data_IF_438911692468
#
_entry.id   IF_438911692468
#
_cell.length_a   1.000
_cell.length_b   1.000
_cell.length_c   1.000
_cell.angle_alpha   90.00
_cell.angle_beta   90.00
_cell.angle_gamma   90.00
#
_symmetry.space_group_name_H-M   'P 1'
#
loop_
_entity.id
_entity.type
_entity.pdbx_description
1 polymer ?
#
# COMPACT_ATOMS: atom_id res chain seq x y z
N UNK A 1 -5.47 -2.06 3.34
CA UNK A 1 -5.69 -0.42 2.42
C UNK A 1 -7.25 -0.26 1.26
N UNK A 2 -7.57 -1.74 1.56
CA UNK A 2 -8.47 -1.66 0.48
C UNK A 2 -9.84 -1.31 0.34
N UNK A 3 -10.30 -1.23 2.23
CA UNK A 3 -11.61 -0.75 2.22
C UNK A 3 -11.95 0.62 2.93
N UNK A 4 -10.62 1.45 2.80
CA UNK A 4 -10.74 2.56 3.32
C UNK A 4 -10.86 3.30 1.47
N UNK A 5 -12.17 4.13 1.76
CA UNK A 5 -12.15 5.46 0.73
C UNK A 5 -11.33 6.14 1.16
N UNK A 6 -9.51 6.79 0.91
CA UNK A 6 -8.70 6.93 0.86
C UNK A 6 -8.34 7.56 -0.08
N UNK A 7 -7.92 8.76 -0.29
CA UNK A 7 -7.38 9.17 -2.21
C UNK A 7 -6.42 8.52 -2.23
N UNK A 8 -5.41 7.84 -1.55
CA UNK A 8 -4.07 7.12 -1.82
C UNK A 8 -4.54 6.47 -3.42
N UNK A 9 -5.33 5.28 -2.88
CA UNK A 9 -5.64 4.63 -4.06
C UNK A 9 -5.66 5.08 -5.63
N UNK A 10 -6.69 6.01 -5.41
CA UNK A 10 -7.31 6.91 -6.52
C UNK A 10 -5.89 7.83 -7.35
N UNK A 11 -5.00 8.45 -6.37
CA UNK A 11 -3.58 8.89 -6.72
C UNK A 11 -2.88 7.68 -6.97
N UNK A 12 -2.58 6.39 -6.81
CA UNK A 12 -1.43 5.07 -7.03
C UNK A 12 -2.33 4.96 -8.67
N UNK A 13 -3.38 4.96 -8.71
CA UNK A 13 -3.98 4.67 -9.94
C UNK A 13 -3.59 6.05 -10.73
N UNK A 14 -3.95 6.80 -10.97
CA UNK A 14 -3.46 7.81 -11.83
C UNK A 14 -2.25 8.37 -12.22
N UNK A 15 -1.48 8.08 -10.88
CA UNK A 15 0.23 7.90 -10.95
C UNK A 15 0.55 6.72 -12.21
N UNK A 16 -0.01 5.65 -11.87
CA UNK A 16 0.30 4.55 -12.54
C UNK A 16 0.34 5.27 -14.11
N UNK A 17 -0.98 5.92 -14.42
CA UNK A 17 -1.33 5.89 -15.70
C UNK A 17 -0.92 7.07 -16.24
N UNK A 18 -0.49 8.24 -15.73
CA UNK A 18 0.25 9.26 -15.98
C UNK A 18 1.86 8.43 -16.60
N UNK A 19 2.73 7.86 -15.53
CA UNK A 19 3.85 6.98 -15.97
C UNK A 19 3.67 6.66 -17.21
N UNK A 20 2.49 5.33 -17.36
CA UNK A 20 2.17 4.73 -18.60
C UNK A 20 2.20 5.57 -19.80
N UNK A 21 1.66 6.57 -19.92
CA UNK A 21 0.93 7.53 -20.74
C UNK A 21 2.35 8.12 -21.15
N UNK A 22 3.34 8.80 -20.32
CA UNK A 22 4.64 8.68 -20.66
C UNK A 22 5.62 7.83 -21.01
N UNK A 23 5.06 6.80 -20.40
CA UNK A 23 6.11 5.16 -20.59
C UNK A 23 5.61 5.28 -22.92
N UNK A 24 4.13 5.18 -23.30
CA UNK A 24 3.69 4.52 -24.12
C UNK A 24 3.83 5.87 -25.46
N UNK A 25 3.93 7.53 -24.96
CA UNK A 25 4.03 8.37 -26.04
C UNK A 25 4.95 8.17 -26.93
N UNK A 26 5.73 7.49 -26.66
CA UNK A 26 6.66 7.59 -28.43
C UNK A 26 6.17 6.55 -29.39
N UNK A 27 5.81 5.51 -28.67
CA UNK A 27 4.83 4.17 -29.91
C UNK A 27 3.49 4.56 -30.05
N UNK A 28 2.76 5.42 -29.40
CA UNK A 28 1.10 5.61 -29.73
C UNK A 28 1.18 7.49 -29.32
N UNK A 29 0.25 7.65 -30.07
CA UNK A 29 -0.16 9.03 -29.59
C UNK A 29 -1.74 9.40 -29.10
N UNK A 30 -2.84 8.79 -29.49
CA UNK A 30 -3.82 9.67 -28.40
C UNK A 30 -4.09 8.96 -27.29
N UNK A 31 -4.27 7.61 -27.10
CA UNK A 31 -4.33 7.39 -26.25
C UNK A 31 -2.97 7.47 -24.60
N UNK A 32 -1.91 7.16 -25.35
CA UNK A 32 -1.17 7.95 -24.17
C UNK A 32 -1.31 9.48 -23.64
N UNK A 33 -1.77 10.32 -24.73
CA UNK A 33 -2.04 11.52 -24.49
C UNK A 33 -3.80 11.94 -23.19
N UNK A 34 -4.60 10.67 -23.74
CA UNK A 34 -5.12 10.67 -22.87
C UNK A 34 -4.64 10.73 -21.31
N UNK A 35 -4.26 8.97 -21.13
CA UNK A 35 -3.66 8.68 -20.09
C UNK A 35 -2.99 9.65 -19.12
N UNK A 36 -1.58 10.47 -19.93
CA UNK A 36 -1.19 11.65 -19.22
C UNK A 36 -2.56 12.32 -18.95
N UNK A 37 -3.25 13.03 -19.74
CA UNK A 37 -4.37 14.48 -19.18
C UNK A 37 -5.06 13.91 -18.42
N UNK A 38 -5.48 12.52 -18.13
CA UNK A 38 -6.37 11.91 -17.32
C UNK A 38 -5.59 11.22 -15.98
N UNK A 39 -4.30 11.17 -16.13
CA UNK A 39 -3.25 10.85 -14.85
C UNK A 39 -3.44 12.35 -13.92
N UNK A 40 -2.52 13.09 -14.45
CA UNK A 40 -2.19 14.62 -14.10
C UNK A 40 -3.87 15.33 -13.65
N UNK A 41 -5.01 15.18 -14.24
CA UNK A 41 -6.50 16.19 -13.39
C UNK A 41 -6.62 14.85 -12.15
N UNK A 42 -6.56 14.01 -12.34
CA UNK A 42 -6.94 12.85 -11.60
C UNK A 42 -6.24 12.85 -10.44
N UNK A 43 -4.89 12.80 -10.88
CA UNK A 43 -3.89 12.86 -9.31
C UNK A 43 -4.09 14.67 -8.39
N UNK A 44 -4.42 15.88 -9.27
CA UNK A 44 -4.60 17.03 -8.76
C UNK A 44 -6.05 16.46 -8.32
N UNK A 45 -7.24 16.43 -8.31
CA UNK A 45 -8.46 16.09 -7.91
C UNK A 45 -8.64 15.41 -6.87
N UNK A 46 -7.62 14.14 -6.61
CA UNK A 46 -7.57 13.36 -5.46
C UNK A 46 -6.65 13.64 -4.45
N UNK A 47 -6.32 15.14 -4.60
CA UNK A 47 -5.49 15.85 -3.28
C UNK A 47 -4.64 15.54 -3.40
N UNK A 48 -3.77 15.20 -4.24
CA UNK A 48 -2.16 15.72 -4.84
C UNK A 48 -1.39 16.55 -6.03
N UNK A 49 -2.22 17.54 -5.99
CA UNK A 49 -1.95 18.51 -6.50
C UNK A 49 -0.48 18.69 -6.59
N UNK A 50 0.64 18.88 -5.69
CA UNK A 50 1.86 19.15 -6.08
C UNK A 50 2.67 18.35 -6.30
N UNK A 51 2.57 17.31 -6.61
CA UNK A 51 2.59 15.71 -7.33
C UNK A 51 2.34 15.75 -8.60
N UNK A 52 0.94 16.02 -8.58
CA UNK A 52 1.04 16.58 -10.23
C UNK A 52 1.40 17.35 -10.96
N UNK A 53 1.82 18.19 -10.33
CA UNK A 53 2.69 19.33 -10.43
C UNK A 53 4.10 19.12 -11.13
N UNK A 54 4.94 18.28 -10.14
CA UNK A 54 5.93 18.04 -9.98
C UNK A 54 6.30 16.99 -11.00
N UNK A 55 5.73 16.21 -11.05
CA UNK A 55 5.70 15.20 -11.99
C UNK A 55 5.12 15.80 -13.71
N UNK A 56 4.23 16.63 -13.97
CA UNK A 56 4.05 17.34 -15.11
C UNK A 56 5.38 17.84 -15.34
N UNK A 57 5.57 19.10 -14.33
CA UNK A 57 6.85 19.53 -15.42
C UNK A 57 8.16 18.83 -15.16
N UNK A 58 8.40 17.75 -14.65
CA UNK A 58 9.61 16.67 -14.67
C UNK A 58 9.47 15.94 -16.33
N UNK A 59 8.58 15.69 -16.13
CA UNK A 59 7.78 14.91 -17.25
C UNK A 59 8.12 15.68 -18.85
N UNK A 60 7.61 16.92 -18.79
CA UNK A 60 7.89 18.15 -19.99
C UNK A 60 9.23 18.68 -19.83
N UNK A 61 9.75 18.53 -19.19
CA UNK A 61 11.13 18.70 -19.19
C UNK A 61 11.88 17.58 -20.03
N UNK A 62 11.74 16.16 -19.26
CA UNK A 62 12.53 15.06 -19.96
C UNK A 62 12.14 14.76 -21.06
N UNK A 63 10.92 15.35 -21.61
CA UNK A 63 10.20 15.02 -22.48
C UNK A 63 11.12 15.82 -24.02
N UNK A 64 10.69 16.81 -23.27
CA UNK A 64 11.40 18.39 -24.46
C UNK A 64 13.02 18.02 -24.86
N UNK A 65 13.51 17.07 -23.58
CA UNK A 65 14.99 17.15 -23.41
C UNK A 65 15.58 16.06 -24.55
N UNK A 66 14.81 14.87 -24.32
CA UNK A 66 14.93 13.89 -25.03
C UNK A 66 14.85 14.04 -26.69
N UNK A 67 16.06 14.02 -27.04
CA UNK A 67 16.74 14.54 -28.74
C UNK A 67 17.53 12.63 -29.02
N UNK A 68 16.28 11.89 -29.77
CA UNK A 68 17.21 11.16 -30.56
C UNK A 68 18.11 12.04 -31.16
N UNK A 69 19.51 10.70 -31.84
CA UNK A 69 20.19 11.44 -32.67
C UNK A 69 19.72 11.71 -34.30
N UNK A 70 18.75 11.14 -34.67
CA UNK A 70 18.49 10.43 -36.23
C UNK A 70 17.25 10.75 -36.44
N UNK A 71 16.66 12.15 -35.57
CA UNK A 71 14.99 12.82 -35.80
C UNK A 71 15.47 13.82 -36.94
N UNK A 72 14.67 13.80 -37.72
CA UNK A 72 14.25 14.91 -38.64
C UNK A 72 13.37 16.37 -37.96
N UNK A 73 13.48 17.12 -38.59
CA UNK A 73 12.82 19.01 -38.40
C UNK A 73 10.94 17.75 -38.01
N UNK A 74 10.38 17.49 -38.41
CA UNK A 74 8.75 16.48 -37.89
C UNK A 74 9.12 16.37 -36.84
N UNK A 75 10.24 15.74 -36.63
CA UNK A 75 9.92 14.70 -35.28
C UNK A 75 10.26 15.93 -34.33
N UNK A 76 11.47 16.49 -34.57
CA UNK A 76 11.55 17.67 -33.34
C UNK A 76 10.32 18.41 -33.22
N UNK A 77 9.45 19.04 -34.24
CA UNK A 77 8.44 19.77 -34.37
C UNK A 77 7.04 18.88 -33.30
N UNK A 78 7.29 17.79 -33.63
CA UNK A 78 6.20 16.63 -32.72
C UNK A 78 6.60 16.21 -31.49
N UNK A 79 7.80 16.38 -30.72
CA UNK A 79 8.46 16.64 -29.27
C UNK A 79 7.75 17.84 -29.02
N UNK A 80 8.15 18.84 -29.74
CA UNK A 80 7.50 19.58 -29.20
C UNK A 80 5.79 20.21 -28.84
N UNK A 81 5.49 19.70 -29.91
CA UNK A 81 4.13 19.71 -29.92
C UNK A 81 3.51 19.28 -28.35
N UNK A 82 3.60 17.69 -28.39
CA UNK A 82 3.02 17.07 -27.45
C UNK A 82 3.99 17.39 -25.99
N UNK A 83 5.15 18.06 -25.59
CA UNK A 83 5.50 18.27 -24.64
C UNK A 83 4.82 20.09 -24.37
N UNK A 84 4.14 20.74 -25.39
CA UNK A 84 3.47 21.85 -25.11
C UNK A 84 2.45 21.42 -24.32
N UNK A 85 1.71 20.41 -24.99
CA UNK A 85 0.17 19.12 -24.51
C UNK A 85 0.36 19.35 -23.27
N UNK A 86 1.28 18.55 -22.72
CA UNK A 86 1.82 18.21 -21.65
C UNK A 86 1.75 19.01 -20.68
N UNK A 87 2.71 20.34 -21.09
CA UNK A 87 2.69 21.46 -19.65
C UNK A 87 1.03 21.85 -19.65
N UNK A 88 0.19 21.97 -21.06
CA UNK A 88 -0.94 22.69 -20.66
C UNK A 88 -1.66 21.70 -19.70
N UNK A 89 -1.74 20.67 -20.02
CA UNK A 89 -2.84 20.14 -18.97
C UNK A 89 -1.94 20.06 -17.89
N UNK A 90 -0.62 20.21 -17.23
CA UNK A 90 -0.21 20.29 -16.37
C UNK A 90 -0.72 21.97 -15.79
N UNK A 91 -0.66 22.82 -16.48
CA UNK A 91 -1.83 24.08 -16.36
C UNK A 91 -3.22 23.81 -15.93
N UNK A 92 -3.77 23.03 -16.54
CA UNK A 92 -4.90 23.23 -16.19
C UNK A 92 -5.21 22.45 -15.18
N UNK A 93 -4.47 21.47 -14.96
CA UNK A 93 -4.65 20.61 -13.49
C UNK A 93 -4.04 21.60 -12.50
N UNK A 94 -3.26 22.74 -12.56
CA UNK A 94 -2.98 23.62 -11.97
C UNK A 94 -3.91 24.59 -11.59
N UNK A 95 -4.70 24.94 -12.65
CA UNK A 95 -5.82 26.21 -12.53
C UNK A 95 -7.23 25.61 -11.88
N UNK A 96 -7.47 23.88 -11.98
CA UNK A 96 -8.36 23.24 -11.26
C UNK A 96 -7.98 23.30 -9.27
N UNK A 97 -6.84 23.00 -9.57
CA UNK A 97 -6.09 22.80 -7.92
C UNK A 97 -6.88 24.20 -7.25
N UNK A 98 -5.97 25.39 -7.87
CA UNK A 98 -6.41 27.00 -7.35
C UNK A 98 -7.96 27.29 -7.28
N UNK A 99 -8.84 26.90 -8.17
CA UNK A 99 -10.12 27.23 -8.19
C UNK A 99 -10.53 26.30 -7.12
N UNK A 100 -10.20 25.12 -7.16
CA UNK A 100 -11.02 24.40 -5.57
C UNK A 100 -10.09 24.43 -4.62
N UNK A 101 -8.95 25.38 -4.23
CA UNK A 101 -8.77 25.57 -3.25
C UNK A 101 -7.95 24.57 -2.53
N UNK A 102 -7.63 23.48 -3.56
CA UNK A 102 -6.74 22.04 -3.24
C UNK A 102 -5.40 22.70 -2.73
N UNK A 103 -5.05 23.39 -2.86
CA UNK A 103 -3.03 23.87 -2.58
C UNK A 103 -3.26 24.03 -1.25
N UNK A 104 -3.27 22.94 -0.91
CA UNK A 104 -2.91 22.66 0.96
C UNK A 104 -1.59 22.22 0.73
N UNK A 105 -0.34 23.83 1.12
CA UNK A 105 1.03 23.38 1.53
C UNK A 105 1.21 23.34 2.93
N UNK A 106 1.63 22.19 2.78
CA UNK A 106 1.59 21.38 4.18
C UNK A 106 2.93 21.15 4.72
N UNK A 107 4.28 21.65 4.35
CA UNK A 107 5.60 21.10 4.19
C UNK A 107 6.07 21.04 5.74
N UNK A 108 5.97 19.44 6.08
CA UNK A 108 6.23 19.16 7.21
C UNK A 108 7.77 18.90 7.43
N UNK A 109 8.61 19.24 7.49
CA UNK A 109 10.04 19.08 7.76
C UNK A 109 10.08 18.23 9.22
N UNK A 110 10.79 17.14 8.86
CA UNK A 110 11.62 16.14 10.26
C UNK A 110 12.18 17.24 10.70
N UNK A 111 11.59 16.96 12.36
CA UNK A 111 12.11 17.30 13.31
C UNK A 111 13.83 16.92 13.74
N UNK A 112 14.27 17.53 13.77
CA UNK A 112 16.28 16.77 13.88
C UNK A 112 16.19 16.06 14.85
N UNK A 113 15.29 14.63 15.21
CA UNK A 113 15.21 14.15 16.28
C UNK A 113 15.25 12.63 15.48
N UNK A 114 16.32 11.69 16.46
CA UNK A 114 16.93 10.66 15.95
C UNK A 114 15.80 9.72 15.42
N UNK A 115 14.50 9.41 16.26
CA UNK A 115 13.37 8.48 16.39
C UNK A 115 12.99 9.49 15.43
N UNK A 116 12.82 10.65 14.42
CA UNK A 116 11.91 10.77 13.60
C UNK A 116 12.62 10.35 11.80
N UNK A 117 13.97 10.29 12.35
CA UNK A 117 14.85 9.77 11.46
C UNK A 117 14.93 8.03 11.21
N UNK A 118 15.09 7.54 12.15
CA UNK A 118 14.64 6.40 12.67
C UNK A 118 13.62 5.73 10.94
N UNK A 119 12.37 6.57 11.96
CA UNK A 119 11.01 5.83 11.46
C UNK A 119 11.05 5.69 9.66
N UNK A 120 11.71 7.40 9.38
CA UNK A 120 11.81 7.29 7.70
C UNK A 120 12.61 6.71 7.34
N UNK A 121 13.81 6.02 7.88
CA UNK A 121 14.57 5.09 7.44
C UNK A 121 14.44 3.66 7.32
N UNK A 122 13.60 3.44 8.15
CA UNK A 122 12.67 2.18 8.74
C UNK A 122 11.81 2.34 7.34
N UNK A 123 10.51 3.01 7.43
CA UNK A 123 9.96 3.19 5.95
C UNK A 123 10.78 2.99 4.70
N UNK A 124 11.62 3.51 4.57
CA UNK A 124 12.04 3.61 2.99
C UNK A 124 12.86 2.28 2.90
N UNK A 125 13.77 1.80 3.99
CA UNK A 125 14.62 0.50 3.77
C UNK A 125 13.42 -0.89 3.68
N UNK A 126 12.58 -0.62 4.55
CA UNK A 126 11.36 -1.75 4.44
C UNK A 126 10.33 -1.77 3.50
N UNK A 127 9.56 -0.72 3.14
CA UNK A 127 8.21 -0.37 2.45
C UNK A 127 9.00 -1.05 1.09
N UNK A 128 10.41 -0.57 0.86
CA UNK A 128 10.28 -0.72 -0.62
C UNK A 128 11.89 -1.59 -0.94
N UNK A 129 11.71 -2.40 -0.06
CA UNK A 129 12.43 -3.73 -0.28
C UNK A 129 12.02 -4.95 -0.58
N UNK A 130 12.06 -5.79 -1.58
CA UNK A 130 13.35 -6.07 -1.98
C UNK A 130 14.33 -4.77 -3.22
N UNK A 131 13.11 -4.22 -3.46
CA UNK A 131 13.17 -3.45 -5.22
C UNK A 131 14.13 -2.28 -5.15
N UNK A 132 14.41 -1.32 -3.77
CA UNK A 132 15.53 -0.42 -3.93
C UNK A 132 16.73 -1.17 -4.15
N UNK A 133 17.37 -1.79 -3.59
CA UNK A 133 18.75 -2.17 -4.32
C UNK A 133 19.21 -2.46 -5.38
N UNK A 134 18.07 -3.25 -6.40
CA UNK A 134 17.88 -2.78 -7.03
C UNK A 134 17.66 -2.11 -8.67
N UNK A 135 17.19 -1.06 -7.81
CA UNK A 135 16.50 0.77 -8.31
C UNK A 135 17.93 1.37 -8.17
N UNK A 136 18.61 1.41 -7.18
CA UNK A 136 19.58 1.75 -7.12
C UNK A 136 21.02 1.18 -7.78
N UNK A 137 21.24 -0.27 -8.15
CA UNK A 137 22.13 -0.54 -8.95
C UNK A 137 21.85 -0.32 -10.29
N UNK A 138 20.55 -0.29 -10.71
CA UNK A 138 20.02 0.51 -11.95
C UNK A 138 20.72 2.01 -12.03
N UNK A 139 19.82 2.80 -11.42
CA UNK A 139 20.78 4.21 -11.39
C UNK A 139 22.52 4.31 -11.07
N UNK A 140 22.87 3.89 -10.64
CA UNK A 140 24.35 3.18 -10.26
C UNK A 140 25.08 3.24 -11.98
N UNK A 141 24.77 2.15 -12.25
CA UNK A 141 25.25 1.52 -13.34
C UNK A 141 24.52 2.37 -14.49
N UNK A 142 23.57 2.83 -14.31
CA UNK A 142 23.05 4.30 -15.83
C UNK A 142 23.49 5.31 -15.57
N UNK A 143 24.11 5.58 -14.45
CA UNK A 143 24.53 7.21 -14.13
C UNK A 143 24.75 7.92 -15.06
N UNK A 144 25.94 7.31 -15.60
CA UNK A 144 26.79 8.08 -17.27
C UNK A 144 25.84 8.42 -18.40
N UNK A 145 24.47 7.62 -18.71
CA UNK A 145 23.47 7.64 -19.35
C UNK A 145 22.25 8.86 -18.41
N UNK A 146 22.43 8.84 -17.22
CA UNK A 146 21.34 10.08 -17.05
C UNK A 146 22.03 11.46 -16.35
N UNK A 147 23.31 11.29 -16.40
CA UNK A 147 24.05 12.85 -16.14
C UNK A 147 24.61 13.19 -17.70
N UNK A 148 24.81 12.51 -18.75
CA UNK A 148 25.33 13.14 -19.72
C UNK A 148 24.22 13.70 -21.04
N UNK A 149 24.67 14.46 -21.72
CA UNK A 149 24.04 15.11 -22.64
C UNK A 149 22.66 14.23 -23.57
N UNK A 150 22.88 12.94 -23.21
CA UNK A 150 21.65 12.51 -24.26
C UNK A 150 21.14 11.76 -22.79
N UNK A 151 20.03 12.24 -22.17
CA UNK A 151 18.92 11.68 -21.44
C UNK A 151 18.58 10.41 -22.09
N UNK A 152 18.57 9.18 -20.99
CA UNK A 152 17.71 8.08 -21.48
C UNK A 152 16.37 8.49 -21.07
N UNK A 153 15.34 8.49 -21.83
CA UNK A 153 13.74 8.86 -21.35
C UNK A 153 13.70 7.46 -20.20
N UNK A 154 13.58 6.17 -20.65
CA UNK A 154 13.86 4.92 -19.86
C UNK A 154 14.19 4.96 -19.02
N UNK A 155 15.62 5.18 -17.92
CA UNK A 155 15.70 5.63 -17.17
C UNK A 155 15.49 7.12 -16.10
N UNK A 156 15.54 8.25 -16.81
CA UNK A 156 15.43 9.33 -16.10
C UNK A 156 13.74 9.55 -15.86
N UNK A 157 13.00 9.00 -16.44
CA UNK A 157 11.60 9.42 -16.62
C UNK A 157 11.06 8.44 -15.18
N UNK A 158 11.15 7.09 -15.05
CA UNK A 158 11.01 6.62 -13.25
C UNK A 158 12.07 7.20 -11.70
N UNK A 159 13.04 7.34 -12.68
CA UNK A 159 13.92 7.97 -12.08
C UNK A 159 13.16 9.33 -11.02
N UNK A 160 12.54 10.02 -11.63
CA UNK A 160 12.34 11.45 -11.61
C UNK A 160 11.27 11.41 -10.50
N UNK A 161 10.36 10.06 -11.28
CA UNK A 161 8.86 9.85 -10.67
C UNK A 161 8.98 9.72 -9.12
N UNK A 162 10.28 8.37 -8.89
CA UNK A 162 10.96 8.14 -7.59
C UNK A 162 11.27 9.02 -6.88
N UNK A 163 11.73 10.02 -7.09
CA UNK A 163 12.85 10.89 -6.73
C UNK A 163 11.78 12.16 -5.70
N UNK A 164 10.63 12.04 -6.88
CA UNK A 164 9.42 13.10 -6.46
C UNK A 164 8.54 12.68 -5.01
N UNK A 165 8.19 11.10 -5.74
CA UNK A 165 7.66 10.82 -4.31
C UNK A 165 8.67 10.12 -2.96
N UNK A 166 10.21 10.26 -2.71
CA UNK A 166 10.78 9.82 -1.98
C UNK A 166 10.89 11.08 -1.60
N UNK A 167 11.22 12.23 -2.03
CA UNK A 167 11.56 13.78 -1.67
C UNK A 167 10.46 13.95 -1.04
N UNK A 168 9.31 13.96 -1.41
CA UNK A 168 7.81 14.24 -0.86
C UNK A 168 7.63 13.64 0.70
N UNK A 169 7.61 12.20 0.62
CA UNK A 169 7.91 11.40 1.63
C UNK A 169 8.25 11.71 2.85
N UNK A 170 9.76 12.42 2.46
CA UNK A 170 10.43 13.38 3.33
C UNK A 170 9.98 15.01 3.95
N UNK A 171 9.06 15.49 3.40
CA UNK A 171 8.66 16.64 3.32
C UNK A 171 6.67 16.63 3.87
N UNK A 172 5.94 15.25 4.21
CA UNK A 172 4.83 15.42 3.98
C UNK A 172 4.26 14.32 5.31
N UNK A 173 3.31 14.83 6.19
CA UNK A 173 2.82 14.34 7.43
C UNK A 173 2.35 12.67 7.08
N UNK A 174 2.30 12.30 5.58
CA UNK A 174 1.48 11.40 5.18
C UNK A 174 2.87 10.39 4.29
N UNK A 175 3.40 9.69 4.82
CA UNK A 175 4.45 9.58 4.51
C UNK A 175 4.19 8.13 3.52
N UNK A 176 4.05 7.10 4.46
CA UNK A 176 3.33 6.00 3.52
C UNK A 176 2.71 6.06 2.29
N UNK A 177 1.77 6.64 2.37
CA UNK A 177 0.61 6.83 1.67
C UNK A 177 1.24 7.23 0.19
N UNK A 178 2.38 9.03 0.71
CA UNK A 178 2.99 9.47 -0.64
C UNK A 178 3.91 8.05 -1.43
N UNK A 179 4.24 7.38 -0.07
CA UNK A 179 5.59 6.49 -0.91
C UNK A 179 5.41 5.31 -1.71
N UNK A 180 3.92 4.89 -1.41
CA UNK A 180 2.75 4.00 -2.53
C UNK A 180 3.20 4.56 -3.93
N UNK A 181 3.10 5.90 -4.52
CA UNK A 181 2.96 6.21 -5.46
C UNK A 181 4.46 6.21 -6.37
N UNK A 182 5.22 5.95 -5.74
CA UNK A 182 6.72 5.54 -5.93
C UNK A 182 6.85 3.90 -6.17
N UNK A 183 5.82 2.94 -6.32
CA UNK A 183 6.20 1.54 -6.70
C UNK A 183 6.52 1.26 -7.95
N UNK A 184 5.27 2.05 -8.92
CA UNK A 184 5.57 2.00 -10.19
C UNK A 184 7.16 2.12 -11.06
N UNK A 185 7.30 3.52 -10.44
CA UNK A 185 8.72 4.06 -11.27
C UNK A 185 9.70 2.96 -10.41
N UNK A 186 9.87 2.43 -9.10
CA UNK A 186 10.02 1.88 -8.33
C UNK A 186 10.71 0.65 -9.04
N UNK A 187 9.71 -0.47 -9.50
CA UNK A 187 9.33 -1.15 -9.86
C UNK A 187 9.86 -1.51 -11.56
N UNK A 188 10.03 -0.31 -12.21
CA UNK A 188 10.53 -0.52 -13.38
C UNK A 188 12.05 -0.31 -13.21
N UNK A 189 12.62 0.60 -12.34
CA UNK A 189 14.01 0.71 -12.38
C UNK A 189 14.70 -0.65 -11.77
N UNK A 190 13.83 -1.25 -11.02
CA UNK A 190 13.87 -2.76 -10.69
C UNK A 190 14.32 -4.07 -11.65
N UNK A 191 13.01 -3.86 -12.18
CA UNK A 191 13.25 -4.15 -13.89
C UNK A 191 14.55 -4.27 -14.95
N UNK A 192 15.04 -3.10 -14.95
CA UNK A 192 15.81 -2.38 -15.38
C UNK A 192 17.55 -3.04 -15.08
N UNK A 193 17.10 -3.28 -13.66
CA UNK A 193 18.10 -4.16 -13.13
C UNK A 193 18.96 -5.18 -13.58
N UNK A 194 17.87 -5.79 -13.91
CA UNK A 194 18.01 -7.49 -14.50
C UNK A 194 18.50 -7.90 -15.50
N UNK A 195 18.73 -7.11 -16.98
CA UNK A 195 19.82 -7.01 -17.99
C UNK A 195 21.04 -6.90 -17.63
N UNK A 196 21.42 -6.21 -16.45
CA UNK A 196 22.81 -5.72 -16.41
C UNK A 196 23.50 -6.98 -15.70
N UNK A 197 22.43 -7.85 -14.68
CA UNK A 197 22.82 -8.58 -13.67
C UNK A 197 23.70 -9.60 -14.13
N UNK A 198 25.01 -10.54 -13.82
CA UNK A 198 25.29 -11.89 -14.10
C UNK A 198 24.56 -12.60 -14.14
N UNK A 199 24.70 -13.80 -15.01
CA UNK A 199 23.46 -14.66 -15.18
C UNK A 199 22.87 -15.79 -13.91
N UNK A 200 24.35 -15.86 -13.46
CA UNK A 200 24.17 -16.36 -11.99
C UNK A 200 23.73 -16.03 -10.85
N UNK A 201 23.74 -14.68 -10.78
CA UNK A 201 22.73 -13.85 -9.64
C UNK A 201 21.29 -14.07 -10.14
N UNK A 202 21.16 -13.43 -11.65
CA UNK A 202 19.63 -13.81 -11.91
C UNK A 202 19.49 -15.15 -11.46
N UNK A 203 20.00 -16.18 -11.96
CA UNK A 203 19.69 -17.47 -11.47
C UNK A 203 19.11 -17.99 -9.95
N UNK A 204 20.18 -17.24 -9.17
CA UNK A 204 19.94 -17.17 -7.72
C UNK A 204 18.70 -16.81 -7.24
N UNK A 205 18.01 -15.29 -7.19
CA UNK A 205 16.65 -14.83 -7.31
C UNK A 205 15.46 -15.72 -7.89
N UNK A 206 15.70 -16.23 -8.98
CA UNK A 206 14.80 -17.02 -9.84
C UNK A 206 14.42 -18.58 -8.81
N UNK A 207 15.72 -19.13 -8.47
CA UNK A 207 15.62 -20.28 -7.48
C UNK A 207 15.04 -19.98 -6.18
N UNK A 208 15.57 -18.92 -5.97
CA UNK A 208 15.05 -18.63 -4.64
C UNK A 208 13.62 -18.07 -4.29
N UNK A 209 13.23 -17.05 -5.26
CA UNK A 209 12.01 -16.59 -5.33
C UNK A 209 10.65 -18.47 -5.63
N UNK A 210 11.38 -19.23 -6.23
CA UNK A 210 10.59 -20.29 -6.96
C UNK A 210 10.73 -20.81 -5.77
N UNK A 211 11.42 -21.40 -4.74
CA UNK A 211 11.47 -22.17 -3.63
C UNK A 211 10.92 -21.81 -2.22
N UNK A 212 11.05 -20.38 -2.22
CA UNK A 212 10.04 -19.58 -1.01
C UNK A 212 8.87 -18.84 -1.37
N UNK A 213 8.71 -19.00 -2.80
CA UNK A 213 6.77 -18.92 -3.15
C UNK A 213 6.46 -20.22 -2.77
N UNK A 214 6.63 -21.13 -3.54
CA UNK A 214 6.20 -22.54 -3.33
C UNK A 214 6.26 -23.13 -2.15
N UNK A 215 6.86 -22.77 -1.12
CA UNK A 215 7.23 -22.79 0.39
C UNK A 215 5.98 -22.47 0.84
N UNK A 216 6.00 -20.80 0.73
CA UNK A 216 4.90 -20.21 1.22
C UNK A 216 3.50 -20.60 1.02
N UNK A 217 2.92 -20.99 -0.39
CA UNK A 217 2.11 -21.95 -0.74
C UNK A 217 1.61 -22.90 0.09
N UNK A 218 2.60 -23.64 0.14
CA UNK A 218 2.47 -24.97 0.41
C UNK A 218 2.32 -24.63 2.07
N UNK A 219 2.90 -24.09 2.68
CA UNK A 219 2.14 -23.46 4.43
C UNK A 219 1.07 -22.85 4.48
N UNK A 220 0.20 -22.28 3.56
CA UNK A 220 -1.07 -21.78 3.65
C UNK A 220 -1.85 -23.04 3.10
N UNK A 221 -2.13 -24.04 2.36
CA UNK A 221 -2.59 -24.88 2.27
C UNK A 221 -2.61 -26.17 3.48
N UNK A 222 -1.33 -26.01 4.16
CA UNK A 222 -1.40 -27.01 5.31
C UNK A 222 -2.02 -26.86 6.47
N UNK A 223 -1.57 -25.13 6.46
CA UNK A 223 -2.42 -24.68 8.19
C UNK A 223 -3.93 -24.71 7.62
N UNK A 224 -4.20 -24.15 6.49
CA UNK A 224 -5.82 -24.15 6.14
C UNK A 224 -6.45 -25.62 5.98
N UNK A 225 -5.84 -26.94 5.87
CA UNK A 225 -6.38 -27.94 5.44
C UNK A 225 -6.48 -28.35 6.96
N UNK A 226 -5.14 -28.04 7.79
CA UNK A 226 -5.41 -28.11 9.56
C UNK A 226 -6.71 -27.35 10.11
N UNK A 227 -7.03 -26.16 9.77
CA UNK A 227 -7.86 -25.69 10.76
C UNK A 227 -9.33 -26.43 10.12
N UNK A 228 -10.10 -26.44 8.49
CA UNK A 228 -11.10 -27.32 8.29
C UNK A 228 -11.37 -29.07 8.55
N UNK A 229 -10.01 -29.57 8.79
CA UNK A 229 -9.96 -30.96 8.95
C UNK A 229 -9.64 -31.18 10.60
N UNK A 230 -8.64 -30.55 11.12
CA UNK A 230 -7.84 -30.52 12.30
C UNK A 230 -6.71 -31.81 12.70
N UNK A 231 -6.58 -31.87 11.16
CA UNK A 231 -5.06 -32.62 10.85
C UNK A 231 -3.69 -32.05 9.93
N UNK A 232 -2.74 -31.77 9.66
CA UNK A 232 -2.12 -31.86 11.53
C UNK A 232 -2.19 -31.59 12.53
N UNK A 233 -2.38 -31.91 13.82
CA UNK A 233 -2.71 -31.50 14.48
C UNK A 233 -1.62 -30.61 15.43
N UNK A 234 -0.70 -30.32 15.29
CA UNK A 234 0.20 -29.21 15.65
C UNK A 234 0.07 -27.80 15.14
N UNK A 235 -0.56 -27.56 13.73
CA UNK A 235 -0.65 -26.67 13.30
C UNK A 235 -2.19 -26.41 13.47
N UNK A 236 -3.01 -27.13 13.96
CA UNK A 236 -4.66 -26.90 13.76
C UNK A 236 -4.07 -26.81 15.44
N UNK A 237 -3.69 -26.78 16.44
CA UNK A 237 -3.52 -26.65 17.82
C UNK A 237 -2.94 -25.05 18.04
N UNK A 238 -2.06 -25.14 16.95
CA UNK A 238 -1.03 -23.60 17.14
C UNK A 238 -2.29 -22.32 16.56
N UNK A 239 -3.38 -22.77 15.55
CA UNK A 239 -4.22 -21.67 15.37
C UNK A 239 -5.02 -21.57 16.52
N UNK A 240 -5.76 -22.97 16.58
CA UNK A 240 -6.48 -22.61 18.29
C UNK A 240 -6.11 -21.68 19.24
N UNK A 241 -4.66 -21.94 19.65
CA UNK A 241 -3.70 -21.35 21.16
C UNK A 241 -3.93 -19.76 20.17
N UNK A 242 -3.32 -19.39 18.79
CA UNK A 242 -3.43 -18.12 18.72
C UNK A 242 -4.72 -17.09 18.31
N UNK A 243 -6.12 -17.86 17.75
CA UNK A 243 -7.00 -17.02 17.15
C UNK A 243 -8.16 -18.57 18.58
N UNK A 244 -8.62 -18.03 19.76
CA UNK A 244 -9.38 -19.09 20.82
C UNK A 244 -10.51 -18.38 20.40
N UNK A 245 -11.66 -19.18 20.36
CA UNK A 245 -13.08 -19.14 19.48
C UNK A 245 -13.10 -18.92 18.34
N UNK A 246 -12.37 -18.97 17.32
CA UNK A 246 -12.50 -18.97 16.23
C UNK A 246 -12.92 -20.24 15.47
N UNK A 247 -14.04 -20.46 14.65
CA UNK A 247 -14.42 -20.99 13.62
C UNK A 247 -14.02 -21.31 12.60
N UNK A 248 -13.77 -22.83 12.11
CA UNK A 248 -13.67 -22.30 10.52
C UNK A 248 -14.58 -22.53 9.71
N UNK A 249 -14.74 -21.67 8.81
CA UNK A 249 -16.12 -21.21 7.43
C UNK A 249 -15.56 -21.88 6.74
N UNK A 250 -16.17 -22.67 5.51
CA UNK A 250 -15.45 -23.85 4.37
C UNK A 250 -16.59 -22.96 2.99
N UNK A 251 -15.79 -22.28 2.36
CA UNK A 251 -16.21 -21.70 1.22
C UNK A 251 -16.09 -22.29 -0.47
N UNK A 252 -17.08 -22.94 -0.98
CA UNK A 252 -16.21 -23.78 -2.42
C UNK A 252 -15.87 -23.21 -3.30
N UNK A 253 -16.68 -21.73 -3.72
CA UNK A 253 -15.95 -20.77 -4.53
C UNK A 253 -14.63 -19.89 -4.15
N UNK A 254 -14.41 -19.77 -2.92
CA UNK A 254 -12.91 -19.31 -2.20
C UNK A 254 -12.17 -20.45 -2.42
N UNK A 255 -12.43 -22.06 -2.06
CA UNK A 255 -11.50 -23.00 -2.61
C UNK A 255 -11.09 -23.19 -4.33
N UNK A 256 -12.57 -23.30 -4.92
CA UNK A 256 -12.23 -23.26 -6.39
C UNK A 256 -10.88 -22.28 -7.00
N UNK A 257 -11.13 -20.89 -6.64
CA UNK A 257 -10.38 -20.20 -7.14
C UNK A 257 -8.88 -19.95 -6.18
N UNK A 258 -8.46 -20.68 -5.07
CA UNK A 258 -7.54 -20.92 -4.24
C UNK A 258 -6.55 -22.32 -5.52
N UNK A 259 -7.01 -23.39 -5.96
CA UNK A 259 -7.09 -24.70 -6.71
C UNK A 259 -6.97 -24.10 -8.05
N UNK A 260 -7.18 -23.04 -9.24
CA UNK A 260 -7.14 -22.70 -9.95
C UNK A 260 -5.63 -21.84 -9.80
N UNK A 261 -5.34 -21.01 -9.12
CA UNK A 261 -4.31 -20.12 -8.73
C UNK A 261 -3.10 -21.41 -8.79
N UNK A 262 -3.23 -22.32 -7.62
CA UNK A 262 -2.19 -22.96 -7.14
C UNK A 262 -1.83 -23.68 -8.54
N UNK A 263 -2.71 -24.25 -9.76
CA UNK A 263 -2.28 -25.13 -11.12
C UNK A 263 -1.38 -23.84 -11.52
N UNK A 264 -2.19 -22.55 -12.00
CA UNK A 264 -1.80 -21.44 -12.62
C UNK A 264 0.08 -21.32 -12.65
N UNK A 265 0.37 -21.87 -11.32
CA UNK A 265 1.39 -21.50 -10.04
C UNK A 265 2.13 -22.47 -11.03
N UNK A 266 1.99 -23.63 -10.46
CA UNK A 266 2.79 -25.20 -10.91
C UNK A 266 2.71 -25.13 -12.65
N UNK A 267 2.15 -24.61 -13.70
CA UNK A 267 1.72 -23.88 -14.91
C UNK A 267 3.27 -23.30 -15.02
N UNK A 268 3.21 -21.98 -14.96
CA UNK A 268 3.76 -21.03 -14.30
C UNK A 268 5.71 -21.80 -14.46
N UNK A 269 5.54 -22.51 -12.99
CA UNK A 269 6.69 -23.18 -12.75
C UNK A 269 7.27 -24.37 -13.73
N UNK A 270 6.71 -25.24 -14.29
CA UNK A 270 6.87 -25.88 -15.41
C UNK A 270 7.10 -25.40 -16.50
N UNK A 271 6.40 -23.91 -16.89
CA UNK A 271 7.15 -23.30 -18.12
C UNK A 271 8.39 -22.92 -17.95
N UNK A 272 8.96 -22.24 -17.03
CA UNK A 272 10.06 -22.04 -16.31
C UNK A 272 11.36 -23.10 -16.29
N UNK A 273 11.33 -23.88 -15.94
CA UNK A 273 11.85 -25.03 -15.70
C UNK A 273 12.04 -25.74 -17.38
N UNK A 274 11.26 -25.36 -18.20
CA UNK A 274 11.51 -25.48 -19.48
C UNK A 274 12.07 -25.06 -20.12
N UNK A 275 12.97 -25.64 -21.20
CA UNK A 275 14.13 -25.21 -22.11
C UNK A 275 13.31 -23.89 -23.20
N UNK A 276 12.88 -22.94 -22.80
CA UNK A 276 12.71 -21.59 -23.36
C UNK A 276 13.51 -20.82 -23.50
N UNK A 277 13.68 -20.00 -25.05
CA UNK A 277 14.90 -19.03 -25.29
C UNK A 277 14.78 -17.73 -24.26
N UNK A 278 16.08 -17.05 -23.63
CA UNK A 278 15.95 -16.27 -22.76
C UNK A 278 15.62 -15.00 -23.15
N UNK A 279 14.30 -14.65 -22.52
CA UNK A 279 13.81 -13.18 -22.42
C UNK A 279 13.53 -12.35 -20.81
N UNK A 280 14.05 -11.43 -21.35
CA UNK A 280 14.13 -10.14 -20.10
C UNK A 280 13.04 -10.79 -19.04
N UNK A 281 11.69 -10.34 -19.28
CA UNK A 281 10.51 -10.95 -18.28
C UNK A 281 10.74 -12.43 -18.09
N UNK A 282 11.69 -13.11 -18.33
CA UNK A 282 11.48 -14.29 -17.72
C UNK A 282 12.16 -14.96 -15.98
N UNK A 283 12.60 -13.41 -15.34
CA UNK A 283 13.44 -13.61 -14.14
C UNK A 283 12.22 -12.59 -13.37
N UNK A 284 11.58 -11.62 -13.82
CA UNK A 284 10.43 -10.67 -13.28
C UNK A 284 8.96 -11.73 -13.35
N UNK A 285 8.32 -12.69 -13.81
CA UNK A 285 7.45 -12.88 -13.72
C UNK A 285 7.26 -14.22 -13.01
N UNK A 286 8.13 -14.59 -12.24
CA UNK A 286 8.37 -15.92 -10.81
C UNK A 286 8.56 -14.74 -9.54
N UNK A 287 8.72 -13.99 -9.38
CA UNK A 287 8.66 -12.92 -7.81
C UNK A 287 7.26 -12.63 -7.89
N UNK A 288 7.05 -12.17 -9.10
CA UNK A 288 5.56 -11.40 -9.04
C UNK A 288 4.40 -12.14 -9.11
N UNK A 289 4.63 -13.19 -10.03
CA UNK A 289 3.07 -14.32 -10.01
C UNK A 289 3.32 -15.30 -8.26
N UNK A 290 4.63 -15.57 -7.83
CA UNK A 290 4.41 -16.07 -6.45
C UNK A 290 4.05 -14.98 -5.81
N UNK A 291 4.35 -13.93 -5.64
CA UNK A 291 3.58 -13.02 -4.56
C UNK A 291 2.21 -12.77 -4.72
N UNK A 292 1.82 -12.62 -6.60
CA UNK A 292 0.31 -12.50 -6.56
C UNK A 292 -0.78 -14.02 -5.84
N UNK A 293 -0.02 -15.06 -6.35
CA UNK A 293 -0.26 -16.41 -5.73
C UNK A 293 -0.48 -16.45 -4.07
N UNK A 294 0.56 -15.90 -3.21
CA UNK A 294 0.85 -15.94 -2.24
C UNK A 294 -0.26 -14.99 -1.62
N UNK A 295 -0.58 -13.98 -2.01
CA UNK A 295 -1.36 -12.85 -1.74
C UNK A 295 -3.04 -13.56 -1.61
N UNK A 296 -3.19 -13.82 -2.93
CA UNK A 296 -4.58 -14.75 -3.67
C UNK A 296 -4.49 -16.20 -2.72
N UNK A 297 -3.76 -16.51 -2.32
CA UNK A 297 -3.91 -18.13 -1.60
C UNK A 297 -4.43 -17.11 0.16
N UNK A 298 -3.47 -16.39 0.43
CA UNK A 298 -4.25 -15.51 1.66
C UNK A 298 -5.60 -14.41 1.67
N UNK A 299 -5.81 -14.16 0.95
CA UNK A 299 -7.03 -13.81 0.39
C UNK A 299 -8.19 -14.67 0.42
N UNK A 300 -8.30 -15.83 0.02
CA UNK A 300 -9.09 -17.25 -0.45
C UNK A 300 -9.21 -17.77 0.69
N UNK A 301 -8.19 -18.26 1.09
CA UNK A 301 -8.11 -19.63 1.94
C UNK A 301 -7.67 -19.06 3.67
N UNK A 302 -6.76 -17.73 3.90
CA UNK A 302 -7.16 -17.81 5.08
C UNK A 302 -7.94 -16.33 5.36
N UNK A 303 -9.04 -15.72 4.72
CA UNK A 303 -9.21 -14.41 4.42
C UNK A 303 -10.22 -14.48 6.40
N UNK A 304 -11.12 -15.63 6.13
CA UNK A 304 -11.80 -15.93 7.20
C UNK A 304 -11.06 -15.57 8.89
N UNK A 305 -10.00 -16.30 8.61
CA UNK A 305 -8.90 -16.33 9.83
C UNK A 305 -8.43 -15.08 10.22
N UNK A 306 -7.96 -14.30 9.28
CA UNK A 306 -7.35 -13.04 8.88
C UNK A 306 -8.20 -12.02 9.78
N UNK A 307 -9.72 -11.94 8.64
CA UNK A 307 -10.46 -11.47 9.33
C UNK A 307 -10.49 -11.22 10.78
N UNK A 308 -10.67 -12.47 11.57
CA UNK A 308 -11.04 -13.07 12.82
C UNK A 308 -10.17 -12.28 13.85
N UNK A 309 -8.92 -12.28 13.00
CA UNK A 309 -7.87 -11.86 13.88
C UNK A 309 -7.37 -10.23 13.82
N UNK A 310 -8.00 -9.62 13.36
CA UNK A 310 -7.60 -8.35 13.24
C UNK A 310 -8.34 -7.69 13.04
N UNK A 311 -9.97 -8.19 12.76
CA UNK A 311 -10.92 -7.05 13.12
C UNK A 311 -11.61 -6.61 14.74
N UNK A 312 -11.78 -5.63 15.33
CA UNK A 312 -12.64 -5.49 16.06
C UNK A 312 -14.19 -5.57 16.26
N UNK A 313 -14.61 -6.56 15.08
CA UNK A 313 -15.92 -7.04 15.56
C UNK A 313 -16.41 -7.77 16.86
N UNK A 314 -15.44 -9.18 17.31
CA UNK A 314 -15.05 -9.38 18.33
C UNK A 314 -15.22 -8.52 19.68
N UNK A 315 -14.15 -8.02 19.58
CA UNK A 315 -13.97 -6.76 20.54
C UNK A 315 -15.25 -5.79 20.49
N UNK A 316 -16.37 -5.51 19.68
CA UNK A 316 -17.22 -4.96 20.14
C UNK A 316 -18.05 -5.72 20.52
N UNK A 317 -18.68 -6.81 19.84
CA UNK A 317 -19.79 -7.86 20.24
C UNK A 317 -19.21 -7.99 21.72
N UNK A 318 -18.33 -8.33 21.80
CA UNK A 318 -18.31 -8.21 23.79
C UNK A 318 -18.57 -7.22 24.56
N UNK A 319 -18.18 -5.91 24.27
CA UNK A 319 -18.31 -4.93 24.54
C UNK A 319 -20.45 -4.29 24.94
N UNK A 320 -20.87 -4.50 23.53
CA UNK A 320 -21.74 -4.45 23.33
C UNK A 320 -22.90 -5.66 24.11
N UNK A 321 -22.36 -6.49 24.29
CA UNK A 321 -22.72 -8.02 25.02
C UNK A 321 -23.04 -6.80 26.60
N UNK A 322 -22.30 -5.94 27.20
CA UNK A 322 -22.25 -5.41 28.39
C UNK A 322 -22.72 -4.38 28.13
N UNK A 323 -22.95 -4.00 27.28
CA UNK A 323 -23.54 -1.91 27.63
C UNK A 323 -25.07 -2.19 27.07
N UNK A 324 -25.59 -3.44 26.19
CA UNK A 324 -26.37 -3.39 25.19
C UNK A 324 -26.21 -2.16 23.83
N UNK A 325 -27.04 -3.07 22.45
CA UNK A 325 -26.98 -2.40 21.11
C UNK A 325 -27.56 -1.13 21.48
N UNK A 326 -26.93 0.05 20.50
CA UNK A 326 -27.57 1.39 19.72
C UNK A 326 -27.76 2.16 21.25
N UNK A 327 -26.63 1.64 22.31
CA UNK A 327 -26.20 2.82 23.78
C UNK A 327 -25.36 4.11 23.00
N UNK A 328 -25.25 4.88 24.26
CA UNK A 328 -24.85 6.14 23.71
C UNK A 328 -23.67 5.91 24.63
N UNK A 329 -22.16 6.24 24.21
CA UNK A 329 -20.91 6.14 24.86
C UNK A 329 -20.10 7.46 24.38
N UNK A 330 -19.73 7.42 25.75
CA UNK A 330 -18.56 8.69 25.24
C UNK A 330 -17.26 8.00 24.89
N UNK A 331 -16.22 8.55 24.22
CA UNK A 331 -14.96 8.28 23.71
C UNK A 331 -13.89 9.06 24.46
N UNK A 332 -12.75 8.08 24.50
CA UNK A 332 -11.47 8.85 25.07
C UNK A 332 -10.40 7.99 24.82
N UNK A 333 -9.22 8.71 23.90
CA UNK A 333 -8.11 7.79 23.63
C UNK A 333 -8.36 6.96 22.24
N UNK A 334 -9.62 6.35 22.26
CA UNK A 334 -9.45 5.44 20.93
C UNK A 334 -9.24 5.84 19.92
N UNK A 335 -8.52 4.88 19.03
CA UNK A 335 -8.43 5.10 17.62
C UNK A 335 -9.30 5.12 16.25
N UNK A 336 -8.94 5.77 15.49
CA UNK A 336 -10.01 5.88 14.43
C UNK A 336 -10.86 4.66 13.93
N UNK A 337 -9.86 3.54 13.70
CA UNK A 337 -10.36 2.08 13.52
C UNK A 337 -11.18 1.82 14.58
N UNK A 338 -11.20 1.93 16.01
CA UNK A 338 -11.97 1.25 16.90
C UNK A 338 -13.05 2.34 17.16
N UNK A 339 -13.00 3.60 17.30
CA UNK A 339 -14.23 4.15 17.03
C UNK A 339 -14.79 3.97 15.42
N UNK A 340 -14.67 3.99 14.33
CA UNK A 340 -15.72 3.21 13.30
C UNK A 340 -16.29 1.87 13.58
N UNK A 341 -15.14 1.00 14.07
CA UNK A 341 -15.72 -0.64 14.63
C UNK A 341 -17.21 -0.12 15.22
N UNK A 342 -16.70 0.39 16.79
CA UNK A 342 -18.00 0.68 17.22
C UNK A 342 -19.34 1.17 16.66
N UNK A 343 -19.10 2.12 16.26
CA UNK A 343 -20.23 3.11 14.98
C UNK A 343 -20.66 1.87 14.34
N UNK A 344 -19.87 1.23 13.42
CA UNK A 344 -20.65 0.27 12.32
C UNK A 344 -20.96 -0.79 12.85
N UNK A 345 -20.09 -1.31 13.88
CA UNK A 345 -20.82 -3.02 14.23
C UNK A 345 -21.71 -2.84 15.67
N UNK A 346 -21.51 -2.14 16.29
CA UNK A 346 -22.07 -1.65 17.61
C UNK A 346 -23.17 -0.70 17.22
N UNK A 347 -23.07 -0.10 16.36
CA UNK A 347 -24.38 0.96 16.27
C UNK A 347 -24.47 1.71 17.24
N UNK A 348 -23.42 2.05 17.60
CA UNK A 348 -23.32 3.18 19.17
C UNK A 348 -23.13 4.38 19.02
N UNK A 349 -23.95 5.45 18.91
CA UNK A 349 -23.53 6.86 19.30
C UNK A 349 -22.56 7.33 20.05
N UNK A 350 -21.04 7.03 19.39
CA UNK A 350 -19.92 7.76 20.26
C UNK A 350 -19.79 9.25 20.09
N UNK A 351 -19.77 9.79 21.38
CA UNK A 351 -20.02 11.25 21.63
C UNK A 351 -18.01 11.57 21.71
N UNK A 352 -17.37 12.28 21.88
CA UNK A 352 -15.97 13.05 23.05
C UNK A 352 -16.20 13.18 24.15
N UNK A 353 -15.90 12.47 25.02
CA UNK A 353 -15.55 12.77 26.52
C UNK A 353 -16.23 14.39 27.06
N UNK A 354 -16.78 14.61 27.33
CA UNK A 354 -17.13 15.83 28.26
C UNK A 354 -16.86 16.13 29.31
N UNK A 355 -16.61 17.08 30.42
CA UNK A 355 -16.70 17.37 31.85
C UNK A 355 -17.81 17.09 32.70
N UNK A 356 -19.04 17.19 32.01
CA UNK A 356 -20.10 16.46 32.63
C UNK A 356 -20.65 15.20 31.59
N UNK A 357 -20.78 14.03 32.02
CA UNK A 357 -21.50 13.08 31.56
C UNK A 357 -22.98 13.28 30.90
N UNK A 358 -22.53 12.80 29.22
CA UNK A 358 -23.92 13.04 28.78
C UNK A 358 -24.22 11.71 28.28
N UNK A 359 -23.78 10.71 28.37
CA UNK A 359 -24.25 9.07 28.40
C UNK A 359 -23.88 7.79 29.58
N UNK A 360 -24.85 7.20 29.42
CA UNK A 360 -24.53 6.04 30.38
C UNK A 360 -23.21 5.55 30.31
N UNK A 361 -22.66 5.14 29.66
CA UNK A 361 -21.12 4.40 29.02
C UNK A 361 -20.20 5.61 28.99
N UNK A 362 -18.77 4.93 29.22
CA UNK A 362 -17.68 5.66 28.70
C UNK A 362 -16.76 4.35 28.03
N UNK A 363 -16.30 4.65 27.17
CA UNK A 363 -15.05 3.56 26.61
C UNK A 363 -14.00 4.17 26.13
N UNK A 364 -12.96 3.78 26.88
CA UNK A 364 -11.83 4.27 27.12
C UNK A 364 -10.42 3.41 26.31
N UNK A 365 -9.36 4.08 25.77
CA UNK A 365 -8.41 3.25 25.71
C UNK A 365 -7.70 3.37 27.36
N UNK A 366 -6.70 1.82 27.42
CA UNK A 366 -6.05 2.65 28.83
C UNK A 366 -4.85 2.57 28.13
N UNK A 367 -3.78 3.59 28.75
CA UNK A 367 -2.49 3.86 29.11
C UNK A 367 -1.54 2.39 29.43
N UNK A 368 -0.45 2.60 28.34
CA UNK A 368 0.43 1.47 28.53
C UNK A 368 0.61 1.00 29.57
N UNK A 369 0.50 1.06 30.98
CA UNK A 369 0.37 0.43 32.10
C UNK A 369 -0.41 0.15 32.56
N UNK A 370 -1.68 -0.17 31.49
CA UNK A 370 -3.00 -1.11 31.57
C UNK A 370 -3.87 -0.13 32.49
N UNK A 371 -3.77 0.96 32.66
CA UNK A 371 -4.46 2.07 34.15
C UNK A 371 -5.27 2.88 32.97
N UNK A 372 -6.51 3.52 33.62
CA UNK A 372 -7.61 4.30 33.10
C UNK A 372 -6.81 5.91 32.36
N UNK A 373 -6.92 6.20 31.65
CA UNK A 373 -6.25 7.56 31.19
C UNK A 373 -7.00 8.65 32.42
N UNK A 374 -5.94 9.38 32.62
CA UNK A 374 -5.90 10.64 33.95
C UNK A 374 -7.20 11.48 33.51
N UNK A 375 -7.75 12.07 32.19
CA UNK A 375 -9.08 12.33 32.26
C UNK A 375 -10.12 11.87 32.63
N UNK A 376 -10.13 10.30 33.06
CA UNK A 376 -11.08 9.98 33.30
C UNK A 376 -11.18 10.11 34.65
N UNK A 377 -12.48 10.69 35.27
CA UNK A 377 -12.89 11.15 36.79
C UNK A 377 -13.46 9.79 37.20
N UNK A 378 -12.75 9.31 38.29
CA UNK A 378 -12.92 7.71 38.77
C UNK A 378 -14.12 8.03 40.04
N UNK A 379 -14.04 9.22 40.62
CA UNK A 379 -15.58 9.61 41.12
C UNK A 379 -16.84 9.34 40.56
N UNK A 380 -17.13 10.06 39.02
CA UNK A 380 -18.29 9.67 38.26
C UNK A 380 -18.42 8.37 37.62
N UNK A 381 -17.32 8.07 37.35
CA UNK A 381 -17.05 6.84 36.40
C UNK A 381 -16.52 5.65 37.00
N UNK A 382 -17.51 4.31 36.84
CA UNK A 382 -16.93 3.32 37.67
C UNK A 382 -16.84 2.42 36.33
N UNK A 383 -15.27 1.54 36.77
CA UNK A 383 -15.06 1.03 36.13
C UNK A 383 -15.06 -0.47 36.14
N UNK A 384 -15.94 -1.50 34.99
CA UNK A 384 -17.03 -2.12 35.21
C UNK A 384 -16.17 -3.45 34.36
N UNK A 385 -15.69 -3.38 33.40
CA UNK A 385 -15.26 -4.40 32.73
C UNK A 385 -13.51 -3.69 31.67
N UNK A 386 -12.25 -3.98 31.43
CA UNK A 386 -11.85 -4.05 30.62
C UNK A 386 -11.72 -5.49 29.63
N UNK A 387 -12.24 -5.14 28.31
CA UNK A 387 -12.44 -6.26 27.22
C UNK A 387 -11.65 -6.10 25.99
N UNK A 388 -10.91 -6.85 26.42
CA UNK A 388 -9.73 -7.35 25.82
C UNK A 388 -10.14 -7.69 23.89
N UNK A 389 -9.10 -7.80 22.78
CA UNK A 389 -9.72 -8.12 21.78
C UNK A 389 -8.83 -9.54 21.71
N UNK A 390 -9.51 -10.72 21.35
CA UNK A 390 -8.71 -12.30 21.11
C UNK A 390 -7.64 -12.32 21.02
N UNK A 391 -7.09 -12.34 19.72
CA UNK A 391 -6.37 -12.44 19.17
C UNK A 391 -4.88 -11.26 19.62
N UNK A 392 -5.11 -9.88 18.78
CA UNK A 392 -4.31 -9.06 19.54
C UNK A 392 -4.51 -8.30 20.90
N UNK A 393 -3.64 -8.96 21.90
CA UNK A 393 -3.63 -8.64 23.36
C UNK A 393 -3.52 -6.72 23.31
N UNK A 394 -2.96 -6.13 23.00
CA UNK A 394 -2.39 -4.85 22.91
C UNK A 394 -3.70 -4.24 22.67
N UNK A 395 -4.71 -4.45 22.10
CA UNK A 395 -6.04 -4.01 21.76
C UNK A 395 -6.74 -4.66 22.58
N UNK A 396 -7.49 -3.27 23.58
CA UNK A 396 -8.35 -3.41 24.42
C UNK A 396 -9.07 -2.12 24.71
N UNK A 397 -10.26 -2.23 25.59
CA UNK A 397 -11.11 -1.01 25.72
C UNK A 397 -11.71 -1.33 27.08
N UNK A 398 -11.72 -0.39 27.93
CA UNK A 398 -12.17 -0.35 29.32
C UNK A 398 -13.58 0.56 29.59
N UNK A 399 -14.42 -0.56 29.85
CA UNK A 399 -15.91 -0.18 29.86
C UNK A 399 -16.19 0.84 31.04
N UNK A 400 -16.89 1.94 31.26
CA UNK A 400 -17.03 2.70 32.43
C UNK A 400 -18.32 2.81 32.43
N UNK A 401 -19.11 2.84 33.75
CA UNK A 401 -20.68 3.14 33.65
C UNK A 401 -20.60 4.33 34.19
N UNK A 402 -21.97 5.40 34.22
CA UNK A 402 -21.48 6.61 35.24
C UNK A 402 -22.45 5.89 36.18
N UNK A 403 -22.00 6.70 37.17
CA UNK A 403 -22.42 6.57 38.64
C UNK A 403 -23.88 7.06 38.81
#
# INVERSE_FOLDING_TARGET
>A
MSHETSPALAQLGCAALFYYGMAALPYRRPLPLYAVSLGLIGLSLSGAPSLALLFGLGATALHFFDRPGDIDAAGVQRIRQEALLIGLTNAVALGLAILLGLLRWKIELPRPTWADWNGYAQLLIWFTWPAWPLALWTVWRWRHRLFNRRISRHVALPFWLALVCVCATLTTGSSDRTLLLALPPLATLAAFALPTLKRQVAAIIDWFTLLFFSGCAFIVWVIWIAIQTGFPAQPAANVARLAPGFEAQFSLPTLAIAIVATFVWGWLVKWRVGRHQAAIWKSLVLPAGGAALSWLLLMTLWMPLLNYAQSYNALVQRTVARIGTNACAESVGLGQGQVAAFAFYGQLRLVPMQSAPQCPWLLAEPRPDGSPPKTVDLNQWTLLANIRHPVDHAENVLVFKNR
#
